data_IF_309369589016
#
_entry.id   IF_309369589016
#
_cell.length_a   1.000
_cell.length_b   1.000
_cell.length_c   1.000
_cell.angle_alpha   90.00
_cell.angle_beta   90.00
_cell.angle_gamma   90.00
#
_symmetry.space_group_name_H-M   'P 1'
#
loop_
_entity.id
_entity.type
_entity.pdbx_description
1 polymer ?
#
# COMPACT_ATOMS: atom_id res chain seq x y z
N UNK A 1 -8.38 23.69 2.95
CA UNK A 1 -7.70 22.52 3.87
C UNK A 1 -6.97 21.84 3.30
N UNK A 2 -5.79 20.85 3.34
CA UNK A 2 -4.50 20.09 3.43
C UNK A 2 -5.59 18.70 2.88
N UNK A 3 -4.99 17.83 2.55
CA UNK A 3 -5.46 16.72 2.04
C UNK A 3 -4.66 15.08 2.52
N UNK A 4 -4.54 14.83 4.11
CA UNK A 4 -3.59 14.21 4.40
C UNK A 4 -3.86 12.87 4.51
N UNK A 5 -2.55 12.13 3.71
CA UNK A 5 -2.60 11.14 3.32
C UNK A 5 -1.77 9.98 3.97
N UNK A 6 -1.88 8.82 3.60
CA UNK A 6 -1.06 7.51 4.76
C UNK A 6 0.49 7.30 3.66
N UNK A 7 1.22 6.67 4.48
CA UNK A 7 2.30 6.24 3.32
C UNK A 7 2.71 4.94 4.39
N UNK A 8 2.76 3.62 3.02
CA UNK A 8 3.00 2.17 3.84
C UNK A 8 4.40 2.39 3.13
N UNK A 9 5.25 1.60 3.83
CA UNK A 9 6.97 1.20 3.15
C UNK A 9 6.94 0.26 2.20
N UNK A 10 7.78 0.58 1.63
CA UNK A 10 7.80 -0.84 0.28
C UNK A 10 9.09 -1.02 0.33
N UNK A 11 9.51 -2.60 -0.14
CA UNK A 11 10.64 -3.68 -0.07
C UNK A 11 11.30 -3.60 -1.03
N UNK A 12 12.47 -3.42 -1.63
CA UNK A 12 12.89 -3.40 -2.62
C UNK A 12 13.22 -4.67 -2.67
N UNK A 13 12.49 -5.93 -3.38
CA UNK A 13 13.27 -7.38 -3.91
C UNK A 13 13.49 -7.41 -4.66
N UNK A 14 15.08 -8.97 -5.03
CA UNK A 14 15.48 -9.00 -5.72
C UNK A 14 15.70 -10.70 -5.97
N UNK A 15 15.01 -11.12 -6.87
CA UNK A 15 14.92 -12.75 -7.44
C UNK A 15 15.85 -13.26 -8.31
N UNK A 16 16.53 -14.03 -7.78
CA UNK A 16 17.03 -15.04 -9.02
C UNK A 16 16.39 -16.35 -9.72
N UNK A 17 16.13 -16.32 -11.15
CA UNK A 17 15.40 -17.23 -10.96
C UNK A 17 15.60 -18.14 -12.51
N UNK A 18 15.90 -19.11 -12.95
CA UNK A 18 15.52 -19.58 -14.41
C UNK A 18 14.99 -19.12 -14.93
N UNK A 19 14.96 -18.90 -16.85
CA UNK A 19 14.14 -18.93 -17.12
C UNK A 19 12.85 -19.32 -17.42
N UNK A 20 12.79 -20.62 -17.15
CA UNK A 20 11.37 -21.62 -17.19
C UNK A 20 10.71 -20.81 -16.00
N UNK A 21 10.83 -20.22 -14.69
CA UNK A 21 10.64 -19.87 -13.24
C UNK A 21 10.31 -18.13 -13.38
N UNK A 22 10.91 -17.91 -14.60
CA UNK A 22 10.02 -16.06 -14.81
C UNK A 22 9.06 -15.76 -14.12
N UNK A 23 8.32 -16.56 -15.50
CA UNK A 23 6.65 -16.22 -15.81
C UNK A 23 6.04 -16.21 -14.55
N UNK A 24 6.07 -17.16 -13.67
CA UNK A 24 5.69 -17.66 -12.22
C UNK A 24 6.39 -16.41 -11.04
N UNK A 25 7.67 -15.96 -11.00
CA UNK A 25 8.25 -14.97 -10.48
C UNK A 25 7.26 -13.59 -10.62
N UNK A 26 6.87 -13.46 -11.89
CA UNK A 26 5.66 -12.40 -12.34
C UNK A 26 4.08 -12.66 -11.74
N UNK A 27 3.79 -14.18 -11.62
CA UNK A 27 2.67 -14.31 -11.54
C UNK A 27 2.28 -14.39 -10.07
N UNK A 28 3.49 -14.18 -9.23
CA UNK A 28 3.27 -14.39 -7.47
C UNK A 28 3.53 -12.92 -7.20
N UNK A 29 4.15 -12.20 -8.05
CA UNK A 29 4.32 -10.33 -7.57
C UNK A 29 3.29 -9.83 -7.66
N UNK A 30 2.46 -10.09 -8.81
CA UNK A 30 1.40 -9.59 -9.56
C UNK A 30 0.15 -9.79 -8.70
N UNK A 31 -0.11 -10.60 -7.42
CA UNK A 31 -1.02 -10.93 -6.53
C UNK A 31 -0.56 -10.11 -5.48
N UNK A 32 0.50 -9.94 -5.21
CA UNK A 32 0.92 -9.14 -3.78
C UNK A 32 0.81 -7.37 -4.05
N UNK A 33 0.64 -6.72 -5.25
CA UNK A 33 0.55 -5.41 -5.65
C UNK A 33 2.02 -4.97 -6.13
N UNK A 34 3.14 -6.20 -6.36
CA UNK A 34 4.44 -5.96 -6.64
C UNK A 34 4.59 -5.42 -8.18
N UNK A 35 6.05 -4.42 -8.28
CA UNK A 35 5.89 -3.63 -9.74
C UNK A 35 7.88 -4.37 -9.84
N UNK A 36 7.57 -4.72 -11.22
CA UNK A 36 8.78 -5.05 -11.61
C UNK A 36 9.50 -4.14 -12.13
N UNK A 37 10.67 -3.86 -11.71
CA UNK A 37 11.68 -2.66 -12.25
C UNK A 37 12.52 -2.66 -13.44
N UNK A 38 13.38 -3.90 -13.09
CA UNK A 38 14.66 -4.21 -14.21
C UNK A 38 14.25 -6.02 -14.16
N UNK A 39 14.45 -6.29 -15.30
CA UNK A 39 13.97 -7.87 -15.60
C UNK A 39 15.66 -8.22 -16.89
N UNK A 40 16.49 -8.59 -16.03
CA UNK A 40 17.84 -8.92 -16.99
C UNK A 40 18.53 -10.60 -16.83
N UNK A 41 19.10 -10.69 -17.72
CA UNK A 41 19.98 -12.06 -17.60
C UNK A 41 21.16 -12.05 -17.11
N UNK A 42 21.79 -12.55 -15.74
CA UNK A 42 22.80 -12.32 -15.46
C UNK A 42 23.79 -13.03 -16.27
N UNK A 43 25.08 -12.55 -16.80
CA UNK A 43 26.03 -12.91 -17.39
C UNK A 43 26.79 -14.10 -17.05
N UNK A 44 26.70 -15.18 -17.83
CA UNK A 44 27.75 -16.30 -17.57
C UNK A 44 27.09 -17.44 -16.93
N UNK A 45 25.71 -17.18 -16.85
CA UNK A 45 24.84 -17.95 -16.01
C UNK A 45 23.20 -18.01 -16.59
N UNK A 46 22.63 -19.46 -17.00
CA UNK A 46 21.64 -19.53 -17.15
C UNK A 46 19.98 -18.73 -16.50
N UNK A 47 20.97 -17.86 -15.11
CA UNK A 47 19.90 -17.36 -14.35
C UNK A 47 19.07 -15.88 -14.72
N UNK A 48 18.22 -15.85 -14.27
CA UNK A 48 17.84 -13.97 -14.45
C UNK A 48 17.71 -13.50 -12.90
N UNK A 49 18.32 -11.85 -13.19
CA UNK A 49 17.47 -11.28 -12.00
C UNK A 49 16.49 -10.22 -12.03
N UNK A 50 15.37 -10.59 -11.28
CA UNK A 50 14.64 -9.75 -11.42
C UNK A 50 14.09 -8.71 -10.49
N UNK A 51 14.44 -7.57 -10.55
CA UNK A 51 14.11 -6.37 -9.47
C UNK A 51 12.94 -5.82 -9.40
N UNK A 52 12.58 -5.97 -8.53
CA UNK A 52 10.63 -5.71 -8.19
C UNK A 52 10.65 -4.59 -6.80
N UNK A 53 9.30 -3.96 -6.53
CA UNK A 53 8.80 -3.39 -5.77
C UNK A 53 8.18 -3.69 -4.94
N UNK A 54 7.63 -4.07 -3.61
CA UNK A 54 6.22 -4.88 -3.01
C UNK A 54 5.88 -4.03 -1.77
N UNK A 55 5.11 -3.61 -1.57
CA UNK A 55 4.49 -3.27 -0.14
C UNK A 55 4.56 -3.83 0.73
N UNK A 56 5.38 -3.64 2.30
CA UNK A 56 6.02 -4.48 2.97
C UNK A 56 4.76 -5.72 3.66
N UNK A 57 3.25 -4.76 3.78
CA UNK A 57 1.87 -5.67 3.73
C UNK A 57 1.57 -6.88 3.37
N UNK A 58 2.20 -6.86 2.38
CA UNK A 58 1.63 -7.65 0.59
C UNK A 58 2.64 -8.62 0.77
N UNK A 59 4.07 -8.11 1.55
CA UNK A 59 4.96 -9.51 1.66
C UNK A 59 5.63 -10.65 2.18
N UNK A 60 4.35 -10.36 3.49
CA UNK A 60 4.57 -11.53 4.36
C UNK A 60 4.37 -12.93 3.34
N UNK A 61 5.04 -13.96 3.50
CA UNK A 61 4.72 -15.46 2.58
C UNK A 61 5.08 -15.01 1.64
N UNK A 62 5.78 -14.14 0.96
CA UNK A 62 6.35 -14.07 -0.31
C UNK A 62 7.41 -14.98 -1.13
N UNK A 63 8.55 -14.87 -0.25
CA UNK A 63 9.65 -16.47 -0.19
C UNK A 63 9.33 -17.17 -0.46
N UNK A 64 8.57 -17.82 0.47
CA UNK A 64 7.47 -19.46 0.52
C UNK A 64 6.70 -19.65 -0.65
N UNK A 65 5.97 -18.60 -1.37
CA UNK A 65 5.01 -18.81 -2.01
C UNK A 65 5.48 -19.47 -3.42
N UNK A 66 6.71 -18.25 -3.70
CA UNK A 66 8.09 -17.87 -4.36
C UNK A 66 8.27 -19.24 -4.61
N UNK A 67 8.97 -20.20 -3.54
CA UNK A 67 9.71 -21.59 -3.48
C UNK A 67 8.93 -22.43 -4.10
N UNK A 68 7.21 -22.48 -3.55
CA UNK A 68 6.50 -23.25 -3.69
C UNK A 68 5.68 -23.52 -5.36
N UNK A 69 6.10 -22.28 -5.65
CA UNK A 69 5.54 -22.00 -7.31
C UNK A 69 6.66 -22.51 -7.90
N UNK A 70 8.34 -22.59 -7.92
CA UNK A 70 9.08 -22.65 -8.69
C UNK A 70 9.57 -24.03 -8.08
N UNK A 71 9.22 -24.98 -7.38
CA UNK A 71 9.55 -26.01 -6.77
C UNK A 71 11.14 -25.66 -6.05
N UNK A 72 11.19 -24.58 -5.84
CA UNK A 72 12.49 -24.19 -4.93
C UNK A 72 13.93 -23.46 -5.75
N UNK A 73 13.61 -23.88 -6.58
CA UNK A 73 14.41 -23.02 -8.27
C UNK A 73 14.37 -21.30 -8.32
N UNK A 74 13.86 -20.97 -7.75
CA UNK A 74 13.80 -19.30 -7.51
C UNK A 74 13.98 -19.03 -6.15
N UNK A 75 14.59 -18.06 -5.80
CA UNK A 75 15.14 -17.24 -4.29
C UNK A 75 15.24 -15.74 -4.66
N UNK A 76 14.77 -15.06 -3.55
CA UNK A 76 14.56 -13.88 -3.31
C UNK A 76 15.29 -13.18 -2.18
N UNK A 77 15.83 -12.39 -1.77
CA UNK A 77 16.17 -11.64 -1.16
C UNK A 77 15.41 -10.16 -0.53
N UNK A 78 14.55 -9.70 -0.19
CA UNK A 78 14.50 -8.12 0.51
C UNK A 78 14.81 -7.17 1.29
N UNK A 79 14.91 -5.84 1.33
CA UNK A 79 15.43 -4.87 1.85
C UNK A 79 14.58 -3.84 1.97
N UNK A 80 14.37 -3.50 2.78
CA UNK A 80 13.65 -1.72 2.91
C UNK A 80 14.38 -0.80 1.94
N UNK A 81 13.60 0.22 1.70
CA UNK A 81 13.85 1.18 0.49
C UNK A 81 13.51 2.32 0.99
N UNK A 82 12.14 2.36 0.73
CA UNK A 82 10.86 3.39 0.50
C UNK A 82 10.06 3.33 1.42
N UNK A 83 9.08 4.99 1.53
CA UNK A 83 8.04 4.96 1.55
C UNK A 83 6.91 5.37 0.70
N UNK A 84 5.97 4.72 0.44
CA UNK A 84 4.90 5.04 -1.27
C UNK A 84 3.68 5.91 -0.43
N UNK A 85 2.75 6.26 -1.06
CA UNK A 85 1.21 6.69 -0.46
C UNK A 85 0.60 5.56 -0.62
N UNK A 86 -0.46 5.27 0.57
CA UNK A 86 -1.34 3.82 0.51
C UNK A 86 -2.39 5.08 -0.51
N UNK A 87 -3.07 3.77 -1.62
CA UNK A 87 -3.58 4.32 -2.59
C UNK A 87 -5.04 4.47 -1.43
N UNK A 88 -6.09 5.27 -2.12
CA UNK A 88 -7.21 5.82 -1.45
C UNK A 88 -7.20 7.12 -0.43
N UNK A 89 -8.09 7.36 -0.08
CA UNK A 89 -8.97 8.42 1.40
C UNK A 89 -9.19 7.85 2.45
N UNK A 90 -7.91 8.02 3.68
CA UNK A 90 -8.28 7.53 5.44
C UNK A 90 -8.93 8.53 5.61
N UNK A 91 -9.68 9.81 5.40
CA UNK A 91 -10.75 10.15 5.49
C UNK A 91 -12.24 10.77 5.24
N UNK A 92 -12.23 9.79 3.80
CA UNK A 92 -13.38 9.14 3.09
C UNK A 92 -14.57 8.16 4.28
N UNK A 93 -15.68 9.13 4.77
CA UNK A 93 -16.38 8.45 5.28
C UNK A 93 -17.99 7.16 4.59
N UNK A 94 -17.57 7.64 3.63
CA UNK A 94 -18.66 7.27 3.06
C UNK A 94 -18.28 5.20 2.33
N UNK A 95 -17.00 5.44 2.45
CA UNK A 95 -16.54 3.69 2.23
C UNK A 95 -16.34 3.29 3.68
N UNK A 96 -17.39 1.99 4.00
CA UNK A 96 -18.06 0.95 4.93
C UNK A 96 -16.78 0.30 4.20
N UNK A 97 -16.05 -0.35 5.66
CA UNK A 97 -15.33 -1.25 5.87
C UNK A 97 -15.86 -2.68 6.34
N UNK A 98 -15.89 -3.45 5.35
CA UNK A 98 -16.73 -5.32 5.91
C UNK A 98 -15.34 -6.04 6.50
N UNK A 99 -16.03 -6.55 7.57
CA UNK A 99 -15.17 -7.71 8.50
C UNK A 99 -15.36 -8.55 7.44
N UNK A 100 -13.97 -9.16 7.35
CA UNK A 100 -12.98 -10.49 7.01
C UNK A 100 -13.04 -10.63 5.65
N UNK A 101 -13.39 -9.64 4.88
CA UNK A 101 -13.26 -9.25 3.65
C UNK A 101 -12.25 -8.47 2.92
N UNK A 102 -10.78 -8.86 1.85
CA UNK A 102 -10.20 -7.94 1.49
C UNK A 102 -10.80 -6.50 0.73
N UNK A 103 -10.27 -5.63 0.96
CA UNK A 103 -10.60 -4.16 0.58
C UNK A 103 -9.43 -3.74 -0.98
N UNK A 104 -10.81 -3.52 -1.72
CA UNK A 104 -10.27 -3.18 -3.39
C UNK A 104 -8.97 -2.10 -2.78
N UNK A 105 -8.09 -1.66 -3.39
CA UNK A 105 -7.42 -0.71 -3.71
C UNK A 105 -7.11 0.46 -3.47
N UNK A 106 -8.14 1.03 -3.63
CA UNK A 106 -8.73 2.59 -3.09
C UNK A 106 -9.70 2.30 -2.09
N UNK A 107 -9.98 1.91 -1.70
CA UNK A 107 -10.35 1.68 0.21
C UNK A 107 -9.67 1.37 1.13
N UNK A 108 -8.16 0.98 0.36
CA UNK A 108 -6.76 0.44 1.92
C UNK A 108 -6.32 2.16 2.58
N UNK A 109 -6.56 2.94 2.18
CA UNK A 109 -5.90 4.12 3.24
C UNK A 109 -6.92 4.24 4.33
N UNK A 110 -8.75 3.77 4.12
CA UNK A 110 -9.58 3.91 5.17
C UNK A 110 -9.50 3.07 6.49
N UNK A 111 -9.10 1.57 5.26
CA UNK A 111 -9.05 0.65 6.08
C UNK A 111 -7.76 0.41 7.14
N UNK A 112 -6.83 0.95 6.37
CA UNK A 112 -5.88 0.40 7.64
C UNK A 112 -5.86 2.04 8.78
N UNK A 113 -6.40 3.08 8.40
CA UNK A 113 -6.61 3.94 9.50
C UNK A 113 -7.57 3.15 10.41
N UNK A 114 -8.73 2.90 10.16
CA UNK A 114 -9.65 2.21 10.67
C UNK A 114 -9.41 1.36 12.16
N UNK A 115 -8.68 0.18 11.06
CA UNK A 115 -8.12 -1.06 11.76
C UNK A 115 -6.56 -0.50 12.84
N UNK A 116 -5.85 0.44 12.45
CA UNK A 116 -4.97 0.96 13.02
C UNK A 116 -5.50 1.52 14.82
N UNK A 117 -6.44 2.71 14.10
CA UNK A 117 -7.20 3.03 15.63
C UNK A 117 -7.48 2.17 16.14
N UNK A 118 -8.57 1.25 15.95
CA UNK A 118 -9.14 -0.07 16.79
C UNK A 118 -8.42 -0.36 17.05
N UNK A 119 -7.08 -0.89 17.19
CA UNK A 119 -6.19 -1.70 17.37
C UNK A 119 -5.38 -0.88 18.60
N UNK A 120 -5.33 0.45 18.35
CA UNK A 120 -5.02 1.36 19.60
C UNK A 120 -6.30 2.07 20.55
N UNK A 121 -7.81 1.51 20.51
CA UNK A 121 -8.50 2.03 21.59
C UNK A 121 -8.74 3.56 21.38
N UNK A 122 -9.03 3.95 19.86
CA UNK A 122 -9.59 5.32 19.16
C UNK A 122 -10.46 5.07 18.27
N UNK A 123 -11.48 6.25 18.82
CA UNK A 123 -12.27 6.56 17.49
C UNK A 123 -11.91 6.15 16.26
N UNK A 124 -12.79 5.66 15.72
CA UNK A 124 -12.71 5.34 14.44
C UNK A 124 -12.80 6.67 13.40
N UNK A 125 -13.12 7.36 13.57
CA UNK A 125 -13.38 8.90 13.07
C UNK A 125 -12.40 9.46 13.71
N UNK A 126 -11.79 10.41 12.98
CA UNK A 126 -11.00 11.30 13.10
C UNK A 126 -11.77 12.63 13.47
N UNK A 127 -11.82 13.11 14.50
CA UNK A 127 -12.81 14.21 14.96
C UNK A 127 -11.73 15.63 14.93
N UNK A 128 -11.68 16.49 14.19
CA UNK A 128 -10.98 17.60 14.15
C UNK A 128 -11.71 18.70 15.39
N UNK A 129 -12.89 18.56 16.06
CA UNK A 129 -13.36 19.44 16.88
C UNK A 129 -12.81 18.66 18.36
N UNK A 130 -11.87 18.38 18.70
CA UNK A 130 -11.36 17.63 19.72
C UNK A 130 -9.85 18.58 19.90
N UNK A 131 -9.75 19.53 18.91
CA UNK A 131 -8.39 20.44 18.67
C UNK A 131 -8.06 21.72 17.92
N UNK A 132 -9.52 22.16 18.06
CA UNK A 132 -9.85 23.40 17.51
C UNK A 132 -11.36 23.50 18.35
N UNK A 133 -11.21 25.08 18.34
CA UNK A 133 -12.04 25.48 19.51
C UNK A 133 -13.40 25.54 18.67
N UNK A 134 -14.59 26.15 19.16
CA UNK A 134 -16.00 26.60 18.12
C UNK A 134 -15.89 27.94 17.30
N UNK A 135 -14.95 28.56 17.65
CA UNK A 135 -14.97 29.94 17.02
C UNK A 135 -13.99 29.41 15.44
N UNK A 136 -13.11 28.70 15.98
CA UNK A 136 -12.12 28.24 14.88
C UNK A 136 -12.49 27.64 14.22
N UNK A 137 -13.94 26.47 14.34
CA UNK A 137 -13.94 25.70 13.90
C UNK A 137 -15.62 26.48 12.27
N UNK A 138 -16.03 27.49 13.02
CA UNK A 138 -16.72 27.83 12.32
C UNK A 138 -16.61 29.05 11.37
N UNK A 139 -14.94 29.16 11.52
CA UNK A 139 -14.09 30.07 10.65
C UNK A 139 -13.52 29.08 9.20
N UNK A 140 -13.26 28.34 9.78
CA UNK A 140 -12.86 27.16 8.75
C UNK A 140 -13.75 26.80 8.18
N UNK A 141 -15.06 26.35 8.43
CA UNK A 141 -16.69 25.50 7.36
C UNK A 141 -16.45 26.91 6.60
N UNK A 142 -16.71 28.27 7.27
CA UNK A 142 -16.81 29.62 6.63
C UNK A 142 -16.29 29.34 4.91
N UNK A 143 -14.35 29.23 5.11
CA UNK A 143 -13.46 29.32 4.26
C UNK A 143 -13.78 28.11 3.23
N UNK A 144 -13.91 26.65 3.64
CA UNK A 144 -14.65 25.58 2.96
C UNK A 144 -15.59 25.76 1.51
N UNK A 145 -16.94 26.44 2.71
CA UNK A 145 -17.97 27.12 1.43
C UNK A 145 -17.53 27.93 0.93
N UNK A 146 -16.64 28.98 1.10
CA UNK A 146 -15.81 29.56 -0.41
C UNK A 146 -15.26 29.14 -1.36
N UNK A 147 -14.74 27.99 -0.79
CA UNK A 147 -14.08 27.81 -1.78
C UNK A 147 -14.72 26.69 -2.85
N UNK A 148 -15.30 25.75 -2.18
CA UNK A 148 -16.05 24.98 -3.25
C UNK A 148 -17.38 25.68 -3.73
N UNK A 149 -18.14 26.58 -3.46
CA UNK A 149 -19.10 27.75 -4.11
C UNK A 149 -18.67 29.25 -3.90
N UNK A 150 -17.67 29.95 -4.77
CA UNK A 150 -17.27 30.69 -5.10
C UNK A 150 -18.64 31.49 -5.60
N UNK A 151 -19.19 32.67 -4.44
CA UNK A 151 -19.78 33.76 -5.19
C UNK A 151 -19.68 34.14 -6.41
N UNK A 152 -20.41 34.08 -7.69
CA UNK A 152 -20.35 34.75 -8.93
C UNK A 152 -20.07 36.04 -8.73
#
# INVERSE_FOLDING_TARGET
MATPRLMEPYLFVEVQAPADCVSAVYTVLAKRRGHVTQDAPVPGSPLYTIKAFIPAIDSFGFETDLRTHTQGQAFCLSVFHHWQIVPGDPLDKSIVIRPLEPQPATHLAREFMIKTRRRKGLSQDVSINKFFDDPMLLELARQDVMLNYPLL
#
